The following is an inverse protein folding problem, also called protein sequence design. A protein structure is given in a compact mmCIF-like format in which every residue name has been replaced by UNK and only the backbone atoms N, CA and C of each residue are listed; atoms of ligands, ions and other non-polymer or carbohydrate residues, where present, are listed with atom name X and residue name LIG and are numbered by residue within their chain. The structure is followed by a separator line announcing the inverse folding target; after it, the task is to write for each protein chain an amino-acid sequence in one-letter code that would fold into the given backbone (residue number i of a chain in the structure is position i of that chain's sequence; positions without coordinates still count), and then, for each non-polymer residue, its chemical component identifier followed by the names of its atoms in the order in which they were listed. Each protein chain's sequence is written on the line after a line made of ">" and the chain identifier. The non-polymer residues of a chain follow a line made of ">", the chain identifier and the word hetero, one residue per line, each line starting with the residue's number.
data_IF_638602633963
#
_entry.id   IF_638602633963
#
_cell.length_a   1.000
_cell.length_b   1.000
_cell.length_c   1.000
_cell.angle_alpha   90.00
_cell.angle_beta   90.00
_cell.angle_gamma   90.00
#
_symmetry.space_group_name_H-M   'P 1'
#
loop_
_entity.id
_entity.type
_entity.pdbx_description
1 polymer ?
#
# COMPACT_ATOMS: atom_id res chain seq x y z
N UNK A 1 3.27 -28.97 4.58
CA UNK A 1 3.11 -29.70 3.34
C UNK A 1 2.20 -29.68 2.24
N UNK A 2 0.76 -30.04 3.04
CA UNK A 2 -0.59 -30.53 2.15
C UNK A 2 -1.12 -28.76 1.78
N UNK A 3 -1.51 -27.82 2.95
CA UNK A 3 -1.68 -26.83 2.68
C UNK A 3 -1.25 -25.29 1.67
N UNK A 4 0.10 -25.81 1.56
CA UNK A 4 0.85 -25.33 0.66
C UNK A 4 0.44 -25.97 -0.69
N UNK A 5 0.44 -26.91 -0.95
CA UNK A 5 0.17 -27.62 -2.28
C UNK A 5 -1.16 -27.25 -2.34
N UNK A 6 -2.57 -27.25 -1.71
CA UNK A 6 -4.16 -26.67 -1.62
C UNK A 6 -4.15 -25.53 -2.02
N UNK A 7 -2.90 -24.36 -1.55
CA UNK A 7 -2.82 -23.21 -2.16
C UNK A 7 -2.09 -22.97 -3.50
N UNK A 8 -1.87 -23.73 -3.93
CA UNK A 8 -0.90 -23.78 -5.42
C UNK A 8 0.40 -22.74 -5.34
N UNK A 9 1.34 -22.67 -3.87
CA UNK A 9 1.76 -21.99 -3.78
C UNK A 9 3.42 -23.01 -4.04
N UNK A 10 3.89 -22.19 -5.39
CA UNK A 10 5.60 -22.78 -4.91
C UNK A 10 6.19 -22.53 -3.72
N UNK A 11 7.53 -23.57 -3.29
CA UNK A 11 7.93 -23.58 -1.91
C UNK A 11 8.52 -21.96 -2.48
N UNK A 12 9.27 -21.37 -3.67
CA UNK A 12 10.19 -20.06 -3.78
C UNK A 12 8.81 -19.35 -2.84
N UNK A 13 7.47 -19.23 -3.74
CA UNK A 13 6.64 -18.23 -3.84
C UNK A 13 5.94 -17.90 -2.10
N UNK A 14 6.40 -19.09 -1.62
CA UNK A 14 5.68 -18.94 0.04
C UNK A 14 7.53 -18.71 1.06
N UNK A 15 8.24 -18.98 0.77
CA UNK A 15 9.01 -18.43 1.62
C UNK A 15 9.78 -17.14 1.16
N UNK A 16 9.27 -16.30 -0.61
CA UNK A 16 9.52 -15.09 -0.37
C UNK A 16 8.04 -14.19 0.70
N UNK A 17 6.83 -15.07 0.58
CA UNK A 17 5.49 -14.45 1.32
C UNK A 17 6.26 -14.30 2.65
N UNK A 18 6.60 -15.53 3.54
CA UNK A 18 7.17 -15.49 4.61
C UNK A 18 8.68 -14.55 4.97
N UNK A 19 8.73 -13.66 4.00
CA UNK A 19 10.22 -13.28 4.12
C UNK A 19 11.39 -14.25 4.70
N UNK A 20 11.30 -15.02 4.11
CA UNK A 20 12.72 -16.18 4.01
C UNK A 20 13.56 -16.99 3.25
N UNK A 21 14.29 -17.39 3.14
CA UNK A 21 15.06 -18.10 2.20
C UNK A 21 14.34 -19.36 1.97
N UNK A 22 14.66 -19.68 1.11
CA UNK A 22 13.62 -21.16 0.11
C UNK A 22 14.31 -22.07 1.16
N UNK A 23 15.62 -22.00 1.42
CA UNK A 23 16.37 -23.36 2.36
C UNK A 23 15.46 -23.10 3.51
N UNK A 24 15.06 -21.64 4.53
CA UNK A 24 14.49 -22.24 5.44
C UNK A 24 12.80 -22.55 5.76
N UNK A 25 12.79 -22.29 4.54
CA UNK A 25 11.46 -22.50 3.73
C UNK A 25 11.28 -23.95 3.89
N UNK A 26 11.53 -25.13 3.31
CA UNK A 26 12.20 -26.63 3.15
C UNK A 26 12.38 -26.97 4.20
N UNK A 27 13.40 -26.22 4.78
CA UNK A 27 13.51 -26.98 6.53
C UNK A 27 11.98 -26.84 7.39
N UNK A 28 11.53 -25.46 7.29
CA UNK A 28 10.33 -25.40 8.00
C UNK A 28 9.30 -26.28 7.64
N UNK A 29 9.37 -26.65 6.24
CA UNK A 29 7.58 -27.55 5.44
C UNK A 29 8.38 -29.09 5.85
N UNK A 30 9.00 -29.39 5.82
CA UNK A 30 10.14 -30.20 6.32
C UNK A 30 9.41 -31.08 7.50
N UNK A 31 9.73 -30.46 8.68
CA UNK A 31 9.48 -30.22 9.82
C UNK A 31 9.74 -29.13 10.62
N UNK A 32 8.35 -28.56 11.01
CA UNK A 32 8.38 -26.96 11.86
C UNK A 32 9.13 -26.74 12.56
N UNK A 33 9.27 -28.22 13.78
CA UNK A 33 10.64 -27.58 14.32
C UNK A 33 11.67 -27.42 14.86
N UNK A 34 12.39 -27.79 13.47
CA UNK A 34 13.52 -27.64 12.91
C UNK A 34 14.17 -26.08 12.59
N UNK A 35 13.38 -25.10 12.80
CA UNK A 35 13.47 -23.97 12.38
C UNK A 35 13.13 -23.13 13.64
N UNK A 36 13.86 -22.28 14.31
CA UNK A 36 13.56 -20.95 14.90
C UNK A 36 12.09 -20.48 15.14
N UNK A 37 11.40 -20.22 16.46
CA UNK A 37 10.24 -20.27 16.98
C UNK A 37 9.67 -18.82 15.84
N UNK A 38 10.55 -18.37 15.88
CA UNK A 38 10.23 -17.10 14.77
C UNK A 38 9.66 -17.25 13.17
N UNK A 39 10.89 -17.51 12.44
CA UNK A 39 10.68 -18.36 11.28
C UNK A 39 9.64 -19.66 11.17
N UNK A 40 9.48 -20.24 12.09
CA UNK A 40 7.73 -21.28 12.46
C UNK A 40 7.17 -20.19 12.65
N UNK A 41 7.16 -18.92 13.33
CA UNK A 41 5.36 -17.84 13.46
C UNK A 41 5.39 -17.70 11.62
N UNK A 42 6.46 -16.96 10.80
CA UNK A 42 6.68 -16.35 9.79
C UNK A 42 5.70 -17.64 8.32
N UNK A 43 7.07 -18.43 8.46
CA UNK A 43 6.02 -19.82 7.54
C UNK A 43 4.92 -20.13 7.75
N UNK A 44 4.58 -20.63 8.98
CA UNK A 44 2.88 -20.66 9.45
C UNK A 44 2.37 -19.51 9.38
N UNK A 45 2.48 -18.27 9.08
CA UNK A 45 1.58 -17.12 9.10
C UNK A 45 1.45 -17.08 7.31
N UNK A 46 2.23 -17.69 6.46
CA UNK A 46 1.84 -18.17 5.06
C UNK A 46 0.65 -19.08 4.74
N UNK A 47 0.53 -19.71 5.92
CA UNK A 47 -0.29 -20.72 5.65
C UNK A 47 -1.52 -20.71 6.14
N UNK A 48 -1.40 -19.03 7.07
CA UNK A 48 -2.29 -19.54 8.38
C UNK A 48 -2.86 -17.71 7.53
N UNK A 49 -2.53 -17.03 6.35
CA UNK A 49 -3.27 -16.52 5.55
C UNK A 49 -4.64 -17.17 4.86
N UNK A 50 -5.49 -17.18 5.89
CA UNK A 50 -6.96 -16.65 5.53
C UNK A 50 -6.68 -15.78 4.47
N UNK A 51 -6.02 -15.81 3.14
CA UNK A 51 -7.36 -15.64 2.58
C UNK A 51 -8.15 -16.95 3.12
N UNK A 52 -9.00 -16.55 3.64
CA UNK A 52 -10.50 -17.10 3.72
C UNK A 52 -10.65 -17.12 2.26
N UNK A 53 -10.66 -18.76 1.58
CA UNK A 53 -11.47 -18.47 0.85
C UNK A 53 -12.77 -17.99 0.30
N UNK A 54 -12.43 -16.61 0.31
CA UNK A 54 -13.46 -15.90 0.32
C UNK A 54 -14.37 -15.45 -1.35
N UNK A 55 -15.30 -16.53 -1.21
CA UNK A 55 -15.78 -17.24 -2.73
C UNK A 55 -15.88 -15.78 -3.54
N UNK A 56 -15.82 -15.79 -4.97
CA UNK A 56 -15.97 -14.97 -5.53
C UNK A 56 -17.60 -14.93 -5.52
N UNK A 57 -17.88 -13.47 -4.92
CA UNK A 57 -19.17 -13.11 -4.69
C UNK A 57 -19.33 -13.25 -3.31
N UNK A 58 -18.10 -13.09 -2.34
CA UNK A 58 -18.30 -13.10 -1.06
C UNK A 58 -18.98 -11.22 -0.59
N UNK A 59 -19.57 -10.86 1.20
CA UNK A 59 -19.91 -10.08 1.17
C UNK A 59 -18.61 -9.06 1.03
N UNK A 60 -17.29 -9.31 1.38
CA UNK A 60 -15.88 -8.15 0.89
C UNK A 60 -15.79 -8.00 -0.69
N UNK A 61 -15.77 -9.23 -1.28
CA UNK A 61 -16.04 -8.80 -2.92
C UNK A 61 -17.60 -7.54 -3.49
N UNK A 62 -18.26 -8.06 -2.49
CA UNK A 62 -19.68 -7.34 -3.02
C UNK A 62 -19.56 -5.80 -2.31
N UNK A 63 -18.40 -5.42 -1.24
CA UNK A 63 -18.17 -4.17 -0.55
C UNK A 63 -17.45 -3.46 -1.85
N UNK A 64 -16.22 -4.43 -2.12
CA UNK A 64 -15.68 -3.18 -3.36
C UNK A 64 -16.40 -2.72 -4.49
N UNK A 65 -17.18 -3.93 -4.95
CA UNK A 65 -18.14 -3.72 -6.44
C UNK A 65 -19.05 -2.63 -6.14
N UNK A 66 -19.62 -2.92 -4.75
CA UNK A 66 -20.77 -1.28 -4.35
C UNK A 66 -20.15 -0.05 -3.94
N UNK A 67 -18.77 0.17 -3.55
CA UNK A 67 -18.09 1.44 -3.18
C UNK A 67 -17.41 1.81 -4.63
N UNK A 68 -16.88 0.41 -5.46
CA UNK A 68 -15.67 1.46 -6.39
C UNK A 68 -16.55 0.88 -8.03
N UNK A 69 -16.93 -0.01 -8.05
CA UNK A 69 -17.80 -0.35 -9.03
C UNK A 69 -18.16 1.26 -10.69
N UNK A 70 -18.64 2.03 -9.49
CA UNK A 70 -18.86 3.40 -10.82
C UNK A 70 -17.84 4.08 -10.64
N UNK A 71 -16.33 3.56 -9.97
CA UNK A 71 -15.45 4.66 -10.15
C UNK A 71 -14.61 4.38 -11.31
N UNK A 72 -14.42 5.65 -12.33
CA UNK A 72 -13.90 5.30 -13.87
C UNK A 72 -12.48 4.91 -14.12
N UNK A 73 -11.55 5.79 -13.06
CA UNK A 73 -10.12 5.61 -13.21
C UNK A 73 -9.83 4.51 -11.93
N UNK A 74 -10.51 3.80 -10.88
CA UNK A 74 -9.98 2.45 -10.74
C UNK A 74 -10.68 1.44 -10.09
N UNK A 75 -10.67 0.11 -10.07
CA UNK A 75 -11.58 -0.93 -10.38
C UNK A 75 -11.62 -1.51 -9.00
N UNK A 76 -12.79 -2.07 -8.46
CA UNK A 76 -12.79 -2.83 -7.54
C UNK A 76 -11.45 -4.03 -6.86
N UNK A 77 -10.97 -4.26 -7.98
CA UNK A 77 -9.90 -5.16 -7.36
C UNK A 77 -8.86 -4.81 -7.12
N UNK A 78 -8.59 -3.71 -8.04
CA UNK A 78 -7.09 -2.60 -7.73
C UNK A 78 -7.63 -2.27 -6.26
N UNK A 79 -8.87 -1.23 -5.83
CA UNK A 79 -8.75 -1.00 -4.54
C UNK A 79 -8.86 -2.19 -3.40
N UNK A 80 -9.41 -3.08 -3.93
CA UNK A 80 -9.32 -4.66 -2.98
C UNK A 80 -7.53 -5.06 -2.66
N UNK A 81 -6.88 -5.09 -3.68
CA UNK A 81 -5.35 -5.05 -3.37
C UNK A 81 -4.77 -4.17 -2.89
N UNK A 82 -5.20 -2.92 -3.01
CA UNK A 82 -4.09 -2.15 -2.62
C UNK A 82 -4.36 -2.19 -0.24
N UNK A 83 -5.43 -2.21 -0.69
CA UNK A 83 -5.89 -2.53 0.58
C UNK A 83 -6.04 -3.56 1.36
N UNK A 84 -6.01 -4.70 1.33
CA UNK A 84 -5.00 -5.87 1.43
C UNK A 84 -3.36 -5.80 1.16
N UNK A 85 -2.53 -4.98 0.87
CA UNK A 85 -1.27 -4.84 0.82
C UNK A 85 -0.81 -3.92 1.93
N UNK A 86 -1.58 -3.04 2.08
CA UNK A 86 -1.67 -2.04 3.42
C UNK A 86 -2.31 -2.52 4.78
N UNK A 87 -2.87 -3.28 4.75
CA UNK A 87 -3.35 -3.99 5.72
C UNK A 87 -2.20 -5.66 6.59
N UNK A 88 -1.87 -5.55 5.36
CA UNK A 88 -0.46 -6.77 5.54
C UNK A 88 1.12 -5.94 5.77
N UNK A 89 1.23 -4.65 5.17
CA UNK A 89 1.86 -3.82 6.24
C UNK A 89 1.80 -3.99 7.86
N UNK A 90 0.73 -2.96 7.86
CA UNK A 90 0.28 -3.01 9.17
C UNK A 90 0.61 -4.14 10.39
N UNK A 91 -0.17 -5.06 9.91
CA UNK A 91 -0.51 -6.55 10.64
C UNK A 91 0.79 -7.07 11.02
N UNK A 92 1.72 -7.24 9.84
CA UNK A 92 2.55 -8.42 9.58
C UNK A 92 4.08 -7.15 9.65
N UNK A 93 4.28 -6.69 8.94
CA UNK A 93 5.35 -6.29 8.27
C UNK A 93 6.38 -5.40 9.19
N UNK A 94 5.45 -4.37 9.65
CA UNK A 94 5.65 -3.12 10.40
C UNK A 94 5.36 -3.54 12.01
N UNK A 95 4.54 -4.13 12.28
CA UNK A 95 3.97 -4.51 13.45
C UNK A 95 5.27 -5.28 14.24
N UNK A 96 5.28 -6.31 13.39
CA UNK A 96 6.48 -7.59 14.12
C UNK A 96 7.50 -6.72 14.29
N UNK A 97 8.06 -5.36 12.66
CA UNK A 97 9.47 -5.18 13.48
C UNK A 97 9.19 -4.12 14.29
N UNK A 98 8.48 -3.34 14.61
CA UNK A 98 8.24 -2.66 15.93
C UNK A 98 8.40 -3.60 17.36
N UNK A 99 7.98 -4.75 17.21
CA UNK A 99 7.41 -5.75 18.37
C UNK A 99 9.39 -6.56 18.93
N UNK A 100 10.08 -6.68 17.20
CA UNK A 100 11.44 -7.39 17.35
C UNK A 100 11.87 -6.92 15.99
N UNK A 101 12.56 -5.64 16.12
CA UNK A 101 13.88 -5.10 14.93
C UNK A 101 14.89 -5.48 14.78
N UNK A 102 14.80 -7.35 14.22
CA UNK A 102 16.05 -7.78 14.00
C UNK A 102 16.75 -7.48 13.28
N UNK A 103 16.21 -6.95 11.84
CA UNK A 103 16.30 -6.53 10.40
C UNK A 103 16.47 -5.14 10.42
N UNK A 104 17.03 -4.34 9.35
CA UNK A 104 17.01 -2.73 8.86
C UNK A 104 16.04 -2.50 9.13
N UNK A 105 14.86 -1.73 8.99
CA UNK A 105 13.82 -0.83 8.98
C UNK A 105 13.93 -0.64 7.23
N UNK A 106 14.62 -0.33 6.64
CA UNK A 106 14.96 -0.14 4.94
C UNK A 106 14.78 -1.81 4.40
N UNK A 107 14.97 -3.03 4.56
CA UNK A 107 14.35 -3.88 4.27
C UNK A 107 13.33 -4.19 4.86
N UNK A 108 12.42 -3.48 5.64
CA UNK A 108 10.91 -4.36 5.66
C UNK A 108 10.22 -3.40 4.87
N UNK A 109 8.64 -3.91 4.15
CA UNK A 109 8.27 -2.97 3.80
C UNK A 109 6.81 -2.32 4.34
N UNK A 110 6.35 -1.15 4.51
CA UNK A 110 6.72 -0.36 2.67
C UNK A 110 8.07 0.16 2.80
N UNK A 111 8.94 0.56 3.57
CA UNK A 111 9.69 1.18 3.35
C UNK A 111 10.74 0.69 2.26
N UNK A 112 11.23 -0.50 2.55
CA UNK A 112 12.02 -1.01 1.01
C UNK A 112 11.44 -0.85 -0.04
N UNK A 113 10.48 0.18 -0.38
CA UNK A 113 9.91 0.94 -1.95
C UNK A 113 10.72 2.25 -1.21
N UNK A 114 11.41 2.58 -0.16
CA UNK A 114 11.65 3.87 -0.22
C UNK A 114 13.04 4.40 -0.29
N UNK A 115 13.46 5.45 -1.35
CA UNK A 115 15.29 5.63 -1.68
C UNK A 115 15.70 5.93 -0.51
N UNK A 116 16.89 5.32 0.07
CA UNK A 116 17.52 5.58 0.64
C UNK A 116 18.39 6.71 1.61
N UNK A 117 18.39 7.75 0.96
CA UNK A 117 17.81 9.36 1.95
C UNK A 117 17.02 9.33 2.65
N UNK A 118 15.90 8.90 2.52
CA UNK A 118 14.72 8.97 3.41
C UNK A 118 14.64 8.40 4.40
N UNK A 119 15.44 7.24 4.30
CA UNK A 119 15.95 5.70 5.23
C UNK A 119 16.77 6.16 6.32
N UNK A 120 18.12 7.02 5.38
CA UNK A 120 18.90 7.24 6.70
C UNK A 120 18.21 8.59 7.52
N UNK A 121 17.43 9.12 6.62
CA UNK A 121 16.98 10.47 8.04
C UNK A 121 16.11 9.72 8.54
N UNK A 122 15.13 8.93 8.82
CA UNK A 122 14.86 8.32 9.60
C UNK A 122 15.39 7.71 10.60
N UNK A 123 15.98 6.58 10.27
CA UNK A 123 16.76 5.46 10.53
C UNK A 123 15.98 4.65 11.24
N UNK A 124 16.42 4.10 12.40
CA UNK A 124 15.63 3.06 13.03
C UNK A 124 14.79 2.95 13.98
N UNK A 125 13.85 4.42 13.76
CA UNK A 125 12.99 5.32 14.38
C UNK A 125 11.36 4.38 14.39
N UNK A 126 11.42 3.72 15.69
CA UNK A 126 10.05 3.12 16.06
C UNK A 126 9.30 3.70 16.51
N UNK A 127 8.75 4.98 16.73
CA UNK A 127 7.62 5.80 16.69
C UNK A 127 7.17 5.85 15.90
N UNK A 128 8.12 6.32 14.68
CA UNK A 128 7.93 6.40 13.34
C UNK A 128 7.42 6.02 12.63
N UNK A 129 7.83 4.54 12.29
CA UNK A 129 7.25 3.08 11.88
C UNK A 129 5.96 2.57 12.15
N UNK A 130 5.87 3.13 13.68
CA UNK A 130 4.95 2.59 14.65
C UNK A 130 3.53 3.44 13.74
N UNK A 131 3.74 4.82 13.69
CA UNK A 131 2.55 6.01 12.93
C UNK A 131 2.49 5.52 11.67
N UNK A 132 3.48 5.00 10.54
CA UNK A 132 3.10 4.63 9.72
C UNK A 132 2.31 3.36 9.26
N UNK A 133 2.42 1.94 10.41
CA UNK A 133 1.34 1.53 10.37
C UNK A 133 0.22 1.81 10.82
N UNK A 134 0.17 2.79 11.73
CA UNK A 134 -1.29 3.16 11.78
C UNK A 134 -1.75 4.04 10.80
N UNK A 135 -1.18 4.76 10.00
CA UNK A 135 -1.49 5.18 8.80
C UNK A 135 -1.93 4.26 7.95
N UNK A 136 -1.68 3.31 7.60
CA UNK A 136 -1.69 1.78 6.51
C UNK A 136 -2.78 1.47 6.84
N UNK A 137 -3.49 1.15 8.30
CA UNK A 137 -4.71 0.90 9.03
C UNK A 137 -5.69 1.60 8.46
N UNK A 138 -5.35 3.04 8.70
CA UNK A 138 -6.12 4.15 8.51
C UNK A 138 -6.74 4.27 6.75
N UNK A 139 -5.99 4.37 5.69
CA UNK A 139 -5.62 4.22 4.60
C UNK A 139 -6.73 2.81 4.09
N UNK A 140 -6.09 1.70 4.07
CA UNK A 140 -6.98 0.74 4.14
C UNK A 140 -8.30 0.88 4.42
N UNK A 141 -9.28 1.51 5.52
CA UNK A 141 -10.25 1.30 5.89
C UNK A 141 -11.02 2.50 5.42
N UNK A 142 -10.13 3.63 5.05
CA UNK A 142 -10.85 4.65 3.77
C UNK A 142 -11.61 4.20 2.42
N UNK A 143 -10.43 3.24 2.36
CA UNK A 143 -10.43 2.38 0.81
C UNK A 143 -11.21 1.61 0.71
N UNK A 144 -11.40 1.11 1.66
CA UNK A 144 -12.78 -0.06 1.66
C UNK A 144 -14.14 0.88 1.96
N UNK A 145 -14.42 1.82 2.51
CA UNK A 145 -15.23 3.05 2.77
C UNK A 145 -15.32 3.89 1.43
N UNK A 146 -14.37 4.10 0.31
CA UNK A 146 -14.47 4.91 -0.88
C UNK A 146 -13.95 5.82 -0.90
N UNK A 147 -12.74 5.95 -0.19
CA UNK A 147 -11.98 7.47 0.35
C UNK A 147 -10.71 7.20 -0.44
N UNK A 148 -10.16 7.87 -1.29
CA UNK A 148 -8.48 7.80 -1.48
C UNK A 148 -7.50 9.13 -0.60
N UNK A 149 -6.26 8.92 -0.10
CA UNK A 149 -6.00 9.94 0.25
C UNK A 149 -5.67 11.49 -0.26
N UNK A 150 -6.08 11.39 -1.48
CA UNK A 150 -6.35 12.62 -2.28
C UNK A 150 -7.61 13.74 -2.63
N UNK A 151 -8.26 12.33 -1.44
CA UNK A 151 -9.73 12.86 -1.21
C UNK A 151 -10.14 13.79 0.02
N UNK A 152 -9.50 13.81 0.69
CA UNK A 152 -9.40 14.48 2.09
C UNK A 152 -8.04 14.92 2.51
N UNK A 153 -8.06 16.13 3.27
CA UNK A 153 -6.90 16.17 4.00
C UNK A 153 -5.92 15.57 4.53
N UNK A 154 -4.87 15.14 4.62
CA UNK A 154 -4.17 13.81 4.85
C UNK A 154 -2.49 13.92 5.44
N UNK A 155 -1.81 13.76 6.08
CA UNK A 155 -0.54 13.84 6.36
C UNK A 155 0.07 13.84 4.96
N UNK A 156 1.00 13.68 4.41
CA UNK A 156 1.98 14.15 3.71
C UNK A 156 2.52 12.48 2.67
N UNK A 157 2.67 11.82 4.19
CA UNK A 157 2.67 10.09 4.66
C UNK A 157 1.75 9.06 3.23
N UNK A 158 0.31 9.62 3.31
CA UNK A 158 -0.65 9.17 3.03
C UNK A 158 -0.91 8.70 1.54
N UNK A 159 -0.44 9.30 0.55
CA UNK A 159 -0.43 9.63 -0.68
C UNK A 159 0.82 9.18 -1.22
N UNK A 160 2.05 9.08 -0.20
CA UNK A 160 3.52 8.05 -0.79
C UNK A 160 2.88 7.03 -0.35
N UNK A 161 2.46 6.23 1.24
CA UNK A 161 2.24 4.70 1.71
C UNK A 161 1.18 4.33 -0.17
N UNK A 162 0.03 5.06 -0.64
CA UNK A 162 -0.73 4.78 -1.43
C UNK A 162 -0.39 4.36 -3.10
N UNK A 163 0.83 5.41 -3.00
CA UNK A 163 1.39 4.73 -4.23
C UNK A 163 2.52 3.69 -4.20
N UNK A 164 3.10 3.69 -2.96
CA UNK A 164 3.79 2.61 -2.47
C UNK A 164 2.93 1.26 -2.78
N UNK A 165 2.12 1.14 -2.08
CA UNK A 165 0.84 0.09 -1.92
C UNK A 165 0.50 -0.53 -3.31
N UNK A 166 0.03 0.89 -3.80
CA UNK A 166 -0.40 0.36 -5.78
C UNK A 166 0.77 -0.13 -6.40
N UNK A 167 1.30 0.03 -6.53
CA UNK A 167 3.17 -0.36 -6.86
C UNK A 167 3.35 -1.98 -6.50
N UNK A 168 3.23 -2.28 -5.16
CA UNK A 168 3.46 -3.22 -4.71
C UNK A 168 2.09 -4.28 -4.89
N UNK A 169 0.72 -4.09 -4.89
CA UNK A 169 -0.51 -4.48 -5.07
C UNK A 169 -0.24 -4.97 -6.50
N UNK A 170 0.05 -4.09 -7.74
CA UNK A 170 0.23 -4.38 -8.92
C UNK A 170 1.27 -5.63 -9.09
N UNK A 171 2.62 -5.46 -8.93
CA UNK A 171 3.60 -6.52 -8.11
C UNK A 171 2.86 -8.24 -7.80
N UNK A 172 2.18 -7.98 -7.11
CA UNK A 172 1.91 -9.22 -6.22
C UNK A 172 -0.02 -9.38 -7.31
N UNK A 173 -0.39 -9.17 -7.86
CA UNK A 173 -1.76 -9.08 -8.31
C UNK A 173 -1.34 -9.83 -9.86
N UNK A 174 -0.31 -9.63 -9.94
CA UNK A 174 0.49 -10.07 -11.66
C UNK A 174 1.64 -11.48 -11.11
N UNK A 175 1.88 -11.47 -10.00
CA UNK A 175 2.34 -13.29 -9.70
C UNK A 175 1.18 -14.17 -9.19
N UNK A 176 0.31 -13.68 -8.28
CA UNK A 176 -0.41 -14.78 -7.68
C UNK A 176 -2.26 -13.76 -8.02
N UNK A 177 -2.62 -14.15 -9.12
CA UNK A 177 -4.14 -13.49 -9.57
C UNK A 177 -5.02 -13.98 -8.62
N UNK A 178 -4.75 -15.00 -7.89
CA UNK A 178 -5.73 -15.74 -6.85
C UNK A 178 -6.55 -14.58 -5.63
N UNK A 179 -5.12 -13.87 -5.25
CA UNK A 179 -5.68 -12.77 -4.27
C UNK A 179 -6.29 -11.90 -4.55
N UNK A 180 -6.91 -11.70 -6.03
CA UNK A 180 -8.03 -10.70 -6.16
C UNK A 180 -9.11 -11.13 -7.00
N UNK A 181 -8.87 -12.75 -6.72
CA UNK A 181 -10.17 -13.71 -7.41
C UNK A 181 -11.58 -13.57 -6.77
N UNK A 182 -11.58 -12.92 -5.26
CA UNK A 182 -12.64 -12.76 -4.27
C UNK A 182 -13.49 -11.17 -4.76
N UNK A 183 -12.87 -10.29 -5.61
CA UNK A 183 -13.28 -9.83 -6.13
C UNK A 183 -14.01 -10.06 -7.58
N UNK A 184 -15.08 -9.48 -8.47
CA UNK A 184 -15.62 -9.62 -9.60
C UNK A 184 -14.54 -8.75 -10.38
N UNK A 185 -14.19 -9.37 -11.85
CA UNK A 185 -13.30 -8.96 -12.70
C UNK A 185 -14.32 -7.78 -13.26
N UNK A 186 -13.54 -6.61 -14.04
CA UNK A 186 -13.89 -5.52 -14.70
C UNK A 186 -13.23 -4.87 -15.74
N UNK A 187 -14.32 -5.47 -17.06
CA UNK A 187 -13.80 -5.38 -17.90
C UNK A 187 -13.66 -3.83 -18.60
N UNK A 188 -12.55 -3.78 -19.19
CA UNK A 188 -12.74 -1.95 -19.95
C UNK A 188 -13.65 -2.00 -20.83
N UNK A 189 -14.27 -1.09 -20.53
CA UNK A 189 -15.34 0.05 -21.71
C UNK A 189 -14.56 1.18 -22.09
N UNK A 190 -14.13 0.87 -23.72
CA UNK A 190 -14.18 1.73 -24.72
C UNK A 190 -15.28 2.17 -25.08
N UNK A 191 -16.27 3.74 -24.93
CA UNK A 191 -17.39 3.97 -25.68
C UNK A 191 -16.94 4.38 -27.28
N UNK A 192 -17.75 3.64 -28.16
CA UNK A 192 -17.83 4.03 -29.10
C UNK A 192 -18.04 5.67 -29.23
N UNK A 193 -17.22 6.12 -30.09
CA UNK A 193 -17.88 7.77 -30.98
C UNK A 193 -18.82 7.88 -30.59
N UNK A 194 -19.78 7.95 -29.49
CA UNK A 194 -20.76 8.58 -28.97
C UNK A 194 -21.15 8.22 -27.86
N UNK A 195 -20.55 7.18 -27.39
CA UNK A 195 -20.73 6.45 -25.43
C UNK A 195 -19.90 7.52 -24.59
N UNK A 196 -20.63 8.09 -23.76
CA UNK A 196 -20.14 8.58 -22.31
C UNK A 196 -19.10 7.90 -21.57
N UNK A 197 -19.13 6.56 -21.66
CA UNK A 197 -18.60 5.41 -20.79
C UNK A 197 -17.25 4.96 -20.92
N UNK A 198 -16.60 5.83 -20.61
CA UNK A 198 -15.06 4.94 -20.24
C UNK A 198 -14.96 4.32 -19.09
N UNK A 199 -14.64 3.35 -19.13
CA UNK A 199 -14.25 2.04 -17.53
C UNK A 199 -13.26 1.82 -17.75
N UNK A 200 -12.40 1.73 -17.01
CA UNK A 200 -10.71 1.22 -16.71
C UNK A 200 -10.97 -0.27 -16.19
N UNK A 201 -9.83 -1.37 -17.38
CA UNK A 201 -9.97 -2.41 -16.81
C UNK A 201 -9.09 -3.12 -15.70
N UNK A 202 -9.09 -4.38 -14.99
CA UNK A 202 -8.27 -4.40 -13.87
C UNK A 202 -6.35 -4.43 -14.60
N UNK A 203 -6.31 -4.72 -15.76
CA UNK A 203 -5.11 -4.68 -16.30
C UNK A 203 -4.19 -3.02 -16.00
N UNK A 204 -5.18 -1.97 -16.30
CA UNK A 204 -4.66 -0.33 -16.43
C UNK A 204 -4.50 0.02 -15.34
N UNK A 205 -3.55 -0.34 -14.71
CA UNK A 205 -2.69 0.12 -13.40
C UNK A 205 -2.05 1.45 -13.33
N UNK A 206 -1.76 1.75 -14.97
CA UNK A 206 -1.40 3.28 -15.78
C UNK A 206 -2.48 4.21 -15.20
N UNK A 207 -3.57 4.14 -16.14
CA UNK A 207 -4.44 4.98 -15.60
C UNK A 207 -4.70 5.30 -14.10
N UNK A 208 -5.06 4.61 -12.89
CA UNK A 208 -5.08 4.82 -11.74
C UNK A 208 -3.57 5.80 -11.20
N UNK A 209 -2.52 5.48 -11.74
CA UNK A 209 -1.47 6.30 -11.78
C UNK A 209 -1.60 7.35 -11.96
N UNK A 210 -1.99 7.64 -12.93
CA UNK A 210 -2.00 9.14 -13.90
C UNK A 210 -3.23 9.98 -13.24
N UNK A 211 -4.34 8.90 -13.27
CA UNK A 211 -5.94 9.93 -11.94
C UNK A 211 -5.28 10.33 -10.78
N UNK A 212 -4.39 9.21 -10.33
CA UNK A 212 -4.35 9.77 -8.86
C UNK A 212 -3.56 11.03 -9.12
N UNK A 213 -2.32 10.83 -9.24
CA UNK A 213 -1.43 11.58 -9.79
C UNK A 213 -1.60 13.19 -9.65
N UNK A 214 -3.24 13.30 -10.60
CA UNK A 214 -3.39 14.46 -11.12
C UNK A 214 -4.46 15.11 -9.57
N UNK A 215 -4.53 14.37 -9.04
CA UNK A 215 -5.70 14.52 -8.00
C UNK A 215 -4.46 15.01 -6.62
N UNK A 216 -3.55 14.00 -6.25
CA UNK A 216 -2.93 14.20 -5.37
C UNK A 216 -2.45 15.82 -4.65
N UNK A 217 -2.66 15.78 -3.59
CA UNK A 217 -2.80 17.20 -3.15
C UNK A 217 -0.79 17.64 -3.32
N UNK A 218 -0.44 16.47 -2.90
CA UNK A 218 0.85 16.38 -2.75
C UNK A 218 1.86 15.98 -4.46
N UNK A 219 2.26 17.06 -5.21
CA UNK A 219 2.49 16.41 -6.38
C UNK A 219 3.93 16.36 -6.65
N UNK A 220 4.95 15.60 -5.72
CA UNK A 220 5.78 15.22 -4.94
C UNK A 220 5.79 13.90 -4.36
N UNK A 221 4.58 13.30 -4.27
CA UNK A 221 4.07 11.79 -3.50
C UNK A 221 5.06 10.83 -3.36
N UNK A 222 5.36 11.23 -5.15
CA UNK A 222 6.05 9.88 -5.50
C UNK A 222 7.99 9.65 -5.46
N UNK A 223 8.31 10.94 -5.09
CA UNK A 223 9.70 11.63 -5.48
C UNK A 223 10.35 10.20 -4.65
N UNK A 224 9.62 9.93 -2.96
CA UNK A 224 10.13 9.54 -1.97
C UNK A 224 10.87 7.67 -2.37
N UNK A 225 9.80 7.71 -3.43
CA UNK A 225 9.66 5.96 -3.65
C UNK A 225 10.28 6.04 -5.46
N UNK A 226 10.78 6.95 -6.04
CA UNK A 226 12.07 6.96 -7.15
C UNK A 226 12.93 6.93 -6.52
N UNK A 227 14.07 5.68 -6.80
CA UNK A 227 15.42 5.78 -6.67
C UNK A 227 16.18 6.70 -7.42
N UNK A 228 17.36 7.33 -6.17
CA UNK A 228 17.95 8.20 -6.87
C UNK A 228 17.37 9.69 -7.68
N UNK A 229 15.81 10.14 -6.89
CA UNK A 229 15.15 11.07 -8.30
C UNK A 229 16.18 11.84 -7.50
N UNK A 230 16.32 13.12 -8.72
CA UNK A 230 17.07 14.12 -8.65
C UNK A 230 16.51 15.31 -7.45
N UNK A 231 15.25 14.99 -7.46
CA UNK A 231 14.32 16.56 -6.68
C UNK A 231 14.02 15.80 -5.06
N UNK A 232 14.80 14.55 -5.07
CA UNK A 232 14.59 13.98 -3.89
C UNK A 232 14.90 14.57 -2.74
N UNK A 233 16.51 15.43 -2.86
CA UNK A 233 17.01 16.11 -2.07
C UNK A 233 16.53 17.58 -1.70
N UNK A 234 15.82 17.97 -2.47
CA UNK A 234 15.19 18.87 -2.46
C UNK A 234 13.81 19.25 -1.63
N UNK A 235 12.70 18.09 -1.74
CA UNK A 235 11.83 17.73 -0.99
C UNK A 235 12.23 17.22 0.57
N UNK A 236 13.11 16.56 0.81
CA UNK A 236 13.85 16.68 2.00
C UNK A 236 14.34 17.58 2.64
N UNK A 237 14.97 18.33 2.23
CA UNK A 237 14.75 19.82 2.65
C UNK A 237 14.02 20.37 3.32
N UNK A 238 12.84 20.54 2.29
CA UNK A 238 11.68 21.28 2.90
C UNK A 238 10.65 20.67 4.06
N UNK A 239 10.39 19.08 3.66
CA UNK A 239 10.04 17.91 4.32
C UNK A 239 10.63 17.21 4.82
N UNK A 240 11.14 17.64 5.65
CA UNK A 240 11.55 16.22 6.47
C UNK A 240 11.25 14.84 6.80
N UNK A 241 11.42 13.72 6.57
CA UNK A 241 10.44 12.76 6.80
C UNK A 241 10.06 12.67 8.00
N UNK A 242 10.51 12.68 9.07
CA UNK A 242 10.11 12.78 10.52
C UNK A 242 9.11 13.79 10.76
N UNK A 243 8.12 14.99 9.90
CA UNK A 243 6.84 15.47 9.70
C UNK A 243 5.83 14.85 8.73
N UNK A 244 6.39 13.94 8.16
CA UNK A 244 5.72 13.38 7.33
C UNK A 244 4.01 12.97 7.95
N UNK A 245 4.32 12.73 9.35
CA UNK A 245 3.26 11.94 9.76
C UNK A 245 2.32 13.02 10.40
N UNK A 246 2.78 14.40 10.57
CA UNK A 246 2.49 15.61 11.14
C UNK A 246 0.55 15.84 10.15
N UNK A 247 -0.27 16.18 10.88
CA UNK A 247 -1.73 16.85 10.33
C UNK A 247 -1.12 17.75 9.02
N UNK A 248 -1.95 18.07 7.65
CA UNK A 248 -1.59 18.86 6.99
C UNK A 248 -1.75 20.49 7.65
N UNK A 249 -1.13 21.68 7.53
CA UNK A 249 -0.92 22.67 8.02
C UNK A 249 -2.37 23.42 7.26
N UNK A 250 -4.00 23.31 8.31
CA UNK A 250 -4.63 23.88 8.16
C UNK A 250 -4.50 25.48 8.83
N UNK A 251 -4.14 26.26 8.15
CA UNK A 251 -4.40 27.84 8.52
C UNK A 251 -6.14 28.03 9.30
N UNK A 252 -6.22 28.08 10.44
CA UNK A 252 -7.42 28.28 11.42
C UNK A 252 -7.75 29.06 9.88
N UNK A 253 -9.49 28.43 9.53
CA UNK A 253 -10.31 29.55 9.00
C UNK A 253 -10.11 30.87 9.31
N UNK A 254 -9.72 31.53 10.75
CA UNK A 254 -9.43 33.16 11.20
C UNK A 254 -8.67 33.74 10.31
N UNK A 255 -7.03 32.81 10.26
CA UNK A 255 -5.94 32.81 9.50
C UNK A 255 -5.87 32.69 8.03
N UNK A 256 -7.15 31.92 7.79
CA UNK A 256 -7.41 32.58 5.98
C UNK A 256 -7.98 33.41 5.46
N UNK A 257 -8.88 33.97 6.99
CA UNK A 257 -9.73 35.49 6.39
C UNK A 257 -8.62 36.20 6.68
N UNK A 258 -7.91 35.94 7.64
CA UNK A 258 -6.66 37.39 7.87
C UNK A 258 -5.68 37.35 6.55
N UNK A 259 -5.10 36.26 5.96
CA UNK A 259 -4.80 36.11 4.84
C UNK A 259 -5.67 36.67 3.11
N UNK A 260 -6.50 36.08 3.60
CA UNK A 260 -7.18 36.76 2.23
C UNK A 260 -7.62 38.25 2.53
N UNK A 261 -7.40 38.22 3.44
CA UNK A 261 -7.33 40.80 3.92
C UNK A 261 -6.26 41.35 3.90
N UNK A 262 -4.75 40.56 3.47
CA UNK A 262 -3.76 41.49 3.55
C UNK A 262 -3.53 41.66 1.72
N UNK A 263 -3.54 42.83 1.28
CA UNK A 263 -3.50 43.00 0.15
C UNK A 263 -1.56 42.68 -0.30
N UNK A 264 -1.83 42.43 -0.97
CA UNK A 264 -0.14 42.88 -1.68
C UNK A 264 0.52 41.40 -1.88
N UNK A 265 0.35 40.16 -2.22
CA UNK A 265 1.34 39.47 -2.97
C UNK A 265 0.54 38.20 -4.02
N UNK A 266 1.12 39.24 -4.81
CA UNK A 266 1.23 38.86 -6.48
C UNK A 266 2.79 38.42 -7.00
N UNK A 267 3.02 37.18 -6.78
CA UNK A 267 4.96 36.90 -6.52
C UNK A 267 5.18 35.62 -6.42
#
# INVERSE_FOLDING_TARGET
>A
MQRRLEMNLTQAEAARRAGRSLDTWRKWEADPSSVGEESRRRCSAVLRLEVHEVPVGSDVGDLYVRTWGECPFMTPRQAYAISVQLDVWNDIEISEWVQSPDEPLYTVGPFESFDLPVMMLVGENRAWAAGVAQRCAVIAREIESGVLPCDRPGPYIDEVLFGAASNAARGWAEIDPSLVEPVPAREETRGDAGDDEYRVGDDYWGELYDEFDDRSRWTDYDYPLLKDNPALRHLLDERPPLTWLDPPFDPDPDLRALLSMMPGVEG
#
